data_IF_048649941691
#
_entry.id   IF_048649941691
#
_cell.length_a   1.000
_cell.length_b   1.000
_cell.length_c   1.000
_cell.angle_alpha   90.00
_cell.angle_beta   90.00
_cell.angle_gamma   90.00
#
_symmetry.space_group_name_H-M   'P 1'
#
loop_
_entity.id
_entity.type
_entity.pdbx_description
1 polymer ?
#
# COMPACT_ATOMS: atom_id res chain seq x y z
N UNK A 1 -73.98 119.96 -97.42
CA UNK A 1 -73.59 118.42 -97.87
C UNK A 1 -72.77 118.14 -96.85
N UNK A 2 -72.72 116.56 -96.74
CA UNK A 2 -72.55 115.51 -95.62
C UNK A 2 -70.39 115.59 -95.95
N UNK A 3 -69.88 115.74 -94.88
CA UNK A 3 -69.74 114.45 -93.72
C UNK A 3 -69.01 114.56 -92.56
N UNK A 4 -70.45 114.76 -91.66
CA UNK A 4 -70.44 114.11 -90.22
C UNK A 4 -69.74 112.66 -89.71
N UNK A 5 -70.16 112.05 -91.30
CA UNK A 5 -70.04 110.49 -90.90
C UNK A 5 -68.43 109.48 -90.24
N UNK A 6 -67.33 110.30 -90.86
CA UNK A 6 -66.10 109.89 -90.13
C UNK A 6 -65.55 110.15 -88.77
N UNK A 7 -66.22 111.03 -88.34
CA UNK A 7 -65.97 111.03 -86.75
C UNK A 7 -66.44 110.87 -85.82
N UNK A 8 -68.10 109.78 -85.95
CA UNK A 8 -68.75 108.88 -85.22
C UNK A 8 -68.37 107.58 -84.96
N UNK A 9 -67.39 107.12 -86.66
CA UNK A 9 -67.06 106.15 -86.08
C UNK A 9 -65.71 106.28 -85.90
N UNK A 10 -64.76 106.94 -86.02
CA UNK A 10 -63.57 106.99 -85.23
C UNK A 10 -64.13 107.17 -83.62
N UNK A 11 -64.88 107.89 -83.30
CA UNK A 11 -65.62 107.98 -81.81
C UNK A 11 -66.32 107.08 -81.20
N UNK A 12 -66.70 105.94 -81.97
CA UNK A 12 -67.16 104.85 -81.48
C UNK A 12 -66.20 103.36 -81.23
N UNK A 13 -65.13 103.36 -82.23
CA UNK A 13 -64.22 102.80 -82.53
C UNK A 13 -62.55 102.89 -81.51
N UNK A 14 -62.75 104.22 -81.07
CA UNK A 14 -61.96 104.46 -80.05
C UNK A 14 -62.99 104.10 -78.64
N UNK A 15 -64.17 104.43 -78.14
CA UNK A 15 -64.96 103.91 -77.11
C UNK A 15 -64.73 102.49 -76.76
N UNK A 16 -64.88 101.52 -78.30
CA UNK A 16 -65.08 99.95 -78.08
C UNK A 16 -63.55 99.51 -78.18
N UNK A 17 -62.11 100.45 -78.09
CA UNK A 17 -61.01 100.20 -77.48
C UNK A 17 -60.79 100.52 -76.37
N UNK A 18 -60.84 101.78 -76.11
CA UNK A 18 -61.35 101.88 -74.52
C UNK A 18 -62.06 100.77 -73.52
N UNK A 19 -63.28 100.86 -74.33
CA UNK A 19 -63.71 99.35 -73.51
C UNK A 19 -63.07 98.16 -73.14
N UNK A 20 -62.38 97.76 -74.61
CA UNK A 20 -61.85 96.80 -74.54
C UNK A 20 -60.18 96.64 -73.84
N UNK A 21 -59.66 97.72 -74.02
CA UNK A 21 -58.79 97.98 -72.62
C UNK A 21 -59.16 97.55 -71.23
N UNK A 22 -60.21 98.43 -70.79
CA UNK A 22 -60.53 98.57 -69.61
C UNK A 22 -61.21 96.76 -68.75
N UNK A 23 -61.78 95.96 -69.98
CA UNK A 23 -61.87 94.50 -70.09
C UNK A 23 -60.71 94.08 -69.85
N UNK A 24 -59.82 93.92 -70.66
CA UNK A 24 -59.09 93.64 -70.13
C UNK A 24 -57.96 93.50 -69.59
N UNK A 25 -57.78 94.57 -69.00
CA UNK A 25 -57.48 95.36 -67.15
C UNK A 25 -58.02 94.27 -66.37
N UNK A 26 -59.53 94.38 -66.04
CA UNK A 26 -60.10 93.60 -65.64
C UNK A 26 -60.41 92.05 -65.32
N UNK A 27 -59.50 91.82 -66.49
CA UNK A 27 -59.45 90.04 -66.77
C UNK A 27 -58.10 89.68 -66.57
N UNK A 28 -57.07 90.88 -66.29
CA UNK A 28 -55.25 90.39 -66.14
C UNK A 28 -55.66 90.76 -64.57
N UNK A 29 -56.37 91.65 -63.79
CA UNK A 29 -56.89 91.68 -62.36
C UNK A 29 -57.42 90.22 -61.68
N UNK A 30 -58.39 90.04 -62.65
CA UNK A 30 -59.15 88.75 -62.07
C UNK A 30 -58.15 87.62 -61.79
N UNK A 31 -57.40 87.15 -62.93
CA UNK A 31 -56.25 86.37 -63.26
C UNK A 31 -55.27 86.73 -61.96
N UNK A 32 -54.36 87.61 -61.66
CA UNK A 32 -54.14 87.98 -60.73
C UNK A 32 -54.37 87.60 -59.15
N UNK A 33 -56.28 87.83 -59.15
CA UNK A 33 -56.37 86.95 -57.78
C UNK A 33 -56.91 85.97 -57.63
N UNK A 34 -56.85 85.28 -59.17
CA UNK A 34 -57.02 83.88 -59.16
C UNK A 34 -55.63 83.55 -58.65
N UNK A 35 -54.82 83.58 -59.42
CA UNK A 35 -53.31 83.17 -59.17
C UNK A 35 -53.30 83.38 -58.05
N UNK A 36 -53.68 83.99 -57.41
CA UNK A 36 -53.30 84.47 -55.48
C UNK A 36 -53.99 84.03 -54.70
N UNK A 37 -55.18 83.23 -55.40
CA UNK A 37 -56.40 82.18 -54.51
C UNK A 37 -55.65 81.46 -54.73
N UNK A 38 -55.24 80.37 -56.48
CA UNK A 38 -54.63 79.00 -56.19
C UNK A 38 -53.36 78.77 -55.60
N UNK A 39 -52.18 79.73 -55.47
CA UNK A 39 -51.21 79.78 -54.51
C UNK A 39 -51.43 79.75 -53.08
N UNK A 40 -52.72 80.61 -52.69
CA UNK A 40 -52.88 80.31 -50.94
C UNK A 40 -53.87 78.90 -50.92
N UNK A 41 -54.32 78.76 -51.59
CA UNK A 41 -55.00 77.11 -51.81
C UNK A 41 -54.10 76.13 -51.78
N UNK A 42 -53.16 75.97 -52.90
CA UNK A 42 -51.85 75.04 -53.00
C UNK A 42 -51.39 75.46 -51.38
N UNK A 43 -50.97 76.31 -51.09
CA UNK A 43 -50.14 76.85 -49.60
C UNK A 43 -51.17 75.84 -48.49
N UNK A 44 -52.31 76.26 -48.45
CA UNK A 44 -53.03 75.52 -47.15
C UNK A 44 -53.26 73.96 -47.79
N UNK A 45 -53.40 73.49 -48.71
CA UNK A 45 -53.08 72.39 -48.63
C UNK A 45 -51.67 71.33 -48.56
N UNK A 46 -50.87 72.28 -49.23
CA UNK A 46 -49.33 71.74 -48.72
C UNK A 46 -49.37 71.70 -47.27
N UNK A 47 -49.85 72.85 -46.18
CA UNK A 47 -49.67 72.56 -45.06
C UNK A 47 -50.42 71.65 -44.01
N UNK A 48 -51.45 71.81 -44.88
CA UNK A 48 -52.33 70.38 -44.35
C UNK A 48 -52.04 69.42 -44.78
N UNK A 49 -51.37 68.92 -45.45
CA UNK A 49 -50.46 67.84 -46.25
C UNK A 49 -49.38 67.59 -44.88
N UNK A 50 -48.66 68.68 -44.59
CA UNK A 50 -47.29 68.35 -44.10
C UNK A 50 -48.07 67.91 -42.35
N UNK A 51 -48.79 68.75 -41.85
CA UNK A 51 -49.47 68.63 -40.73
C UNK A 51 -50.00 67.34 -40.38
N UNK A 52 -51.11 66.55 -41.62
CA UNK A 52 -50.85 65.26 -41.48
C UNK A 52 -49.86 64.16 -41.56
N UNK A 53 -48.92 64.45 -42.28
CA UNK A 53 -47.62 64.16 -42.59
C UNK A 53 -47.12 63.69 -40.70
N UNK A 54 -46.70 64.64 -40.32
CA UNK A 54 -45.89 65.20 -38.69
C UNK A 54 -47.22 64.22 -37.90
N UNK A 55 -48.37 64.55 -37.66
CA UNK A 55 -49.13 64.02 -36.76
C UNK A 55 -49.05 62.27 -37.24
N UNK A 56 -48.75 61.34 -38.35
CA UNK A 56 -48.77 60.59 -38.65
C UNK A 56 -47.49 59.67 -38.04
N UNK A 57 -46.32 60.63 -38.33
CA UNK A 57 -44.89 60.61 -37.93
C UNK A 57 -44.66 60.36 -36.16
N UNK A 58 -45.07 60.80 -35.99
CA UNK A 58 -45.55 60.97 -34.25
C UNK A 58 -46.68 59.90 -33.81
N UNK A 59 -47.27 59.39 -34.61
CA UNK A 59 -48.60 58.42 -34.22
C UNK A 59 -47.49 57.17 -34.26
N UNK A 60 -46.67 56.86 -35.58
CA UNK A 60 -46.21 55.42 -35.91
C UNK A 60 -44.88 55.58 -34.98
N UNK A 61 -44.29 56.62 -34.06
CA UNK A 61 -43.30 56.56 -33.11
C UNK A 61 -43.80 55.94 -31.96
N UNK A 62 -45.32 56.67 -31.49
CA UNK A 62 -45.56 55.98 -30.25
C UNK A 62 -46.45 54.73 -30.39
N UNK A 63 -46.39 54.39 -31.61
CA UNK A 63 -47.08 52.63 -31.84
C UNK A 63 -45.62 51.95 -31.72
N UNK A 64 -44.22 52.39 -32.16
CA UNK A 64 -42.89 51.49 -32.25
C UNK A 64 -42.32 51.56 -30.65
N UNK A 65 -43.11 52.62 -29.68
CA UNK A 65 -42.52 52.92 -28.49
C UNK A 65 -43.14 51.64 -27.53
N UNK A 66 -44.66 51.82 -28.07
CA UNK A 66 -45.98 50.99 -27.68
C UNK A 66 -45.54 49.30 -27.52
N UNK A 67 -45.36 49.00 -29.14
CA UNK A 67 -44.81 48.09 -29.05
C UNK A 67 -43.36 47.43 -28.36
N UNK A 68 -42.48 48.21 -28.21
CA UNK A 68 -41.34 47.47 -27.56
C UNK A 68 -41.53 47.72 -26.03
N UNK A 69 -42.67 48.39 -25.77
CA UNK A 69 -42.77 48.29 -23.98
C UNK A 69 -43.73 47.07 -23.79
N UNK A 70 -44.86 46.62 -24.73
CA UNK A 70 -45.62 45.29 -24.70
C UNK A 70 -44.47 44.31 -24.63
N UNK A 71 -43.48 43.96 -25.67
CA UNK A 71 -42.59 43.20 -25.90
C UNK A 71 -41.41 43.19 -24.30
N UNK A 72 -41.23 43.90 -24.13
CA UNK A 72 -40.76 44.39 -22.65
C UNK A 72 -41.47 43.64 -21.51
N UNK A 73 -42.80 44.04 -21.04
CA UNK A 73 -43.48 43.80 -20.19
C UNK A 73 -43.54 42.01 -20.80
N UNK A 74 -43.71 41.77 -21.59
CA UNK A 74 -43.99 39.83 -21.77
C UNK A 74 -42.95 39.97 -21.36
N UNK A 75 -41.69 39.96 -21.52
CA UNK A 75 -40.37 39.03 -21.06
C UNK A 75 -40.52 39.02 -19.48
N UNK A 76 -40.55 40.36 -18.81
CA UNK A 76 -40.88 40.94 -17.97
C UNK A 76 -41.46 39.72 -16.91
N UNK A 77 -42.65 40.13 -17.35
CA UNK A 77 -43.82 38.53 -17.24
C UNK A 77 -43.14 36.69 -17.34
N UNK A 78 -42.53 37.01 -18.35
CA UNK A 78 -42.19 35.68 -18.71
C UNK A 78 -41.09 35.23 -17.27
N UNK A 79 -39.64 35.94 -17.01
CA UNK A 79 -39.00 35.99 -16.53
C UNK A 79 -39.47 35.69 -14.75
N UNK A 80 -40.84 36.75 -14.39
CA UNK A 80 -41.51 36.60 -13.40
C UNK A 80 -41.51 35.13 -13.09
N UNK A 81 -42.43 34.79 -13.84
CA UNK A 81 -43.19 33.56 -13.60
C UNK A 81 -41.84 32.37 -13.56
N UNK A 82 -40.82 32.33 -14.36
CA UNK A 82 -39.64 31.25 -13.77
C UNK A 82 -38.99 31.77 -13.06
N UNK A 83 -38.55 32.33 -12.38
CA UNK A 83 -38.19 32.77 -10.67
C UNK A 83 -38.82 31.94 -9.67
N UNK A 84 -40.37 32.83 -10.08
CA UNK A 84 -41.46 31.84 -9.20
C UNK A 84 -41.29 30.58 -9.24
N UNK A 85 -41.44 29.60 -10.68
CA UNK A 85 -41.02 28.58 -10.21
C UNK A 85 -39.64 28.14 -10.04
N UNK A 86 -38.84 28.57 -10.03
CA UNK A 86 -37.80 28.03 -9.01
C UNK A 86 -37.87 28.63 -7.83
N UNK A 87 -38.74 29.35 -7.10
CA UNK A 87 -38.70 29.48 -5.59
C UNK A 87 -39.80 28.70 -5.43
N UNK A 88 -40.76 28.04 -5.89
CA UNK A 88 -42.16 27.26 -5.36
C UNK A 88 -41.31 26.00 -5.77
N UNK A 89 -40.11 25.44 -6.67
CA UNK A 89 -39.55 24.23 -6.47
C UNK A 89 -38.70 24.60 -4.97
N UNK A 90 -38.03 24.91 -4.83
CA UNK A 90 -37.10 24.95 -3.65
C UNK A 90 -37.64 25.24 -2.54
N UNK A 91 -39.02 25.80 -1.98
CA UNK A 91 -39.63 26.12 -0.67
C UNK A 91 -39.72 25.01 0.30
N UNK A 92 -39.48 23.71 -0.85
CA UNK A 92 -39.53 22.30 0.11
C UNK A 92 -38.50 22.43 1.04
N UNK A 93 -37.33 22.68 0.33
CA UNK A 93 -36.17 22.72 0.86
C UNK A 93 -35.96 23.54 2.22
N UNK A 94 -36.62 24.50 2.06
CA UNK A 94 -37.12 25.87 3.00
C UNK A 94 -37.89 25.24 3.99
N UNK A 95 -38.95 24.65 3.43
CA UNK A 95 -39.58 23.97 4.92
C UNK A 95 -38.93 22.84 5.73
N UNK A 96 -38.30 21.91 5.08
CA UNK A 96 -37.83 20.90 5.50
C UNK A 96 -36.83 21.70 6.64
N UNK A 97 -36.11 22.19 6.19
CA UNK A 97 -34.73 23.03 7.15
C UNK A 97 -35.63 23.83 8.56
N UNK A 98 -36.57 24.45 7.84
CA UNK A 98 -37.57 24.91 9.24
C UNK A 98 -37.92 23.89 10.03
N UNK A 99 -38.58 22.81 9.48
CA UNK A 99 -39.33 21.86 10.58
C UNK A 99 -37.69 20.75 11.52
N UNK A 100 -36.55 21.30 10.89
CA UNK A 100 -35.60 20.80 11.36
C UNK A 100 -35.28 21.27 12.22
N UNK A 101 -35.16 22.95 12.37
CA UNK A 101 -34.78 23.51 13.40
C UNK A 101 -35.37 23.43 14.68
N UNK A 102 -36.95 23.32 13.86
CA UNK A 102 -38.17 23.32 15.81
C UNK A 102 -37.84 22.21 15.71
N UNK A 103 -37.11 20.70 15.21
CA UNK A 103 -37.11 19.80 15.62
C UNK A 103 -35.86 19.92 16.80
N UNK A 104 -34.69 20.27 16.02
CA UNK A 104 -33.43 20.36 17.10
C UNK A 104 -33.72 21.23 18.59
N UNK A 105 -33.70 22.29 18.29
CA UNK A 105 -34.27 23.77 19.26
C UNK A 105 -33.01 23.61 20.08
N UNK A 106 -31.71 23.48 19.61
CA UNK A 106 -30.53 23.78 19.17
C UNK A 106 -30.02 24.93 18.77
N UNK A 107 -30.51 24.95 17.34
CA UNK A 107 -29.80 26.35 17.10
C UNK A 107 -31.00 27.31 16.48
N UNK A 108 -30.45 28.41 16.64
CA UNK A 108 -31.30 30.17 16.40
C UNK A 108 -31.67 29.83 15.03
N UNK A 109 -30.62 29.66 14.43
CA UNK A 109 -31.21 29.84 12.62
C UNK A 109 -30.46 28.81 11.74
N UNK A 110 -30.73 28.71 10.38
CA UNK A 110 -30.56 27.70 9.98
C UNK A 110 -29.02 27.67 9.26
N UNK A 111 -28.61 29.01 8.89
CA UNK A 111 -27.02 29.44 9.07
C UNK A 111 -26.18 28.20 9.81
N UNK A 112 -26.90 28.54 11.41
CA UNK A 112 -26.00 27.97 12.56
C UNK A 112 -25.83 26.49 12.56
N UNK A 113 -27.50 25.86 11.87
CA UNK A 113 -27.17 24.69 11.39
C UNK A 113 -26.62 23.78 10.33
N UNK A 114 -25.90 24.73 9.32
CA UNK A 114 -25.08 24.12 8.29
C UNK A 114 -24.05 24.41 8.78
N UNK A 115 -23.48 25.30 9.40
CA UNK A 115 -22.27 25.60 9.49
C UNK A 115 -21.78 24.61 10.71
N UNK A 116 -22.83 23.85 11.34
CA UNK A 116 -22.57 22.72 12.30
C UNK A 116 -22.66 21.61 11.43
N UNK A 117 -22.97 21.40 10.43
CA UNK A 117 -23.44 20.21 9.45
C UNK A 117 -22.04 20.35 9.17
N UNK A 118 -21.34 21.57 8.59
CA UNK A 118 -20.04 22.00 7.25
C UNK A 118 -18.89 21.42 8.80
N UNK A 119 -18.43 21.88 9.37
CA UNK A 119 -17.88 21.52 10.43
C UNK A 119 -17.55 20.29 11.10
N UNK A 120 -18.90 19.48 10.88
CA UNK A 120 -18.89 17.84 11.49
C UNK A 120 -18.52 17.01 10.22
N UNK A 121 -19.10 17.14 8.94
CA UNK A 121 -18.41 16.87 7.41
C UNK A 121 -17.20 17.04 7.67
N UNK A 122 -16.28 18.32 7.99
CA UNK A 122 -14.61 18.10 7.53
C UNK A 122 -14.15 18.04 9.02
N UNK A 123 -14.74 17.28 9.64
CA UNK A 123 -14.16 16.73 10.92
C UNK A 123 -13.97 15.65 10.90
N UNK A 124 -15.31 15.08 10.27
CA UNK A 124 -15.52 13.54 9.73
C UNK A 124 -14.18 13.41 8.64
N UNK A 125 -14.31 13.68 7.67
CA UNK A 125 -13.06 13.90 6.42
C UNK A 125 -11.95 13.33 7.36
N UNK A 126 -11.98 14.93 8.06
CA UNK A 126 -10.00 14.72 8.74
C UNK A 126 -10.06 13.67 9.92
N UNK A 127 -10.98 12.70 10.25
CA UNK A 127 -10.77 11.48 11.14
C UNK A 127 -10.55 10.51 10.44
N UNK A 128 -11.69 10.51 9.02
CA UNK A 128 -11.49 9.60 8.30
C UNK A 128 -9.81 8.83 7.73
N UNK A 129 -9.51 10.56 7.14
CA UNK A 129 -8.02 10.74 6.43
C UNK A 129 -6.69 10.02 7.83
N UNK A 130 -7.02 11.00 9.19
CA UNK A 130 -6.24 10.09 10.02
C UNK A 130 -5.93 8.84 10.00
N UNK A 131 -7.55 7.91 10.00
CA UNK A 131 -7.53 6.57 10.38
C UNK A 131 -6.85 6.27 9.73
N UNK A 132 -6.72 6.38 7.87
CA UNK A 132 -6.16 5.65 7.29
C UNK A 132 -4.99 6.11 7.06
N UNK A 133 -4.34 6.95 7.50
CA UNK A 133 -2.91 6.88 7.88
C UNK A 133 -2.25 6.32 9.05
N UNK A 134 -3.12 6.02 10.29
CA UNK A 134 -2.39 5.09 11.51
C UNK A 134 -2.81 3.71 11.06
N UNK A 135 -3.63 3.16 10.03
CA UNK A 135 -4.08 1.82 9.60
C UNK A 135 -2.99 1.57 9.01
N UNK A 136 -2.31 2.52 8.40
CA UNK A 136 -1.22 2.55 7.71
C UNK A 136 0.12 1.97 8.08
N UNK A 137 0.60 2.68 8.86
CA UNK A 137 1.54 2.84 9.78
C UNK A 137 1.26 1.51 10.50
N UNK A 138 0.20 1.41 10.89
CA UNK A 138 0.24 0.27 11.73
C UNK A 138 0.74 -1.39 11.08
N UNK A 139 -0.56 -1.14 10.01
CA UNK A 139 -0.24 -2.11 8.67
C UNK A 139 1.74 -2.56 8.25
N UNK A 140 2.32 -1.45 8.29
CA UNK A 140 3.84 -0.94 7.79
C UNK A 140 4.80 -1.96 8.89
N UNK A 141 4.18 -1.36 10.50
CA UNK A 141 4.93 -2.06 11.82
C UNK A 141 4.85 -2.92 11.81
N UNK A 142 3.22 -3.72 11.35
CA UNK A 142 3.15 -5.42 11.40
C UNK A 142 3.59 -6.07 10.39
N UNK A 143 4.40 -5.57 9.43
CA UNK A 143 4.70 -6.42 8.54
C UNK A 143 6.62 -6.39 8.91
N UNK A 144 7.19 -4.91 9.44
CA UNK A 144 8.43 -5.69 10.08
C UNK A 144 8.35 -6.61 11.09
N UNK A 145 7.46 -6.31 11.53
CA UNK A 145 7.81 -7.37 13.24
C UNK A 145 7.67 -8.91 12.63
N UNK A 146 6.46 -9.07 11.88
CA UNK A 146 6.44 -10.25 11.46
C UNK A 146 7.60 -10.53 10.75
N UNK A 147 8.86 -9.95 9.75
CA UNK A 147 9.79 -10.29 9.36
C UNK A 147 10.97 -10.38 10.32
N UNK A 148 10.75 -9.66 11.48
CA UNK A 148 11.53 -10.16 12.34
C UNK A 148 11.59 -10.65 13.22
N UNK A 149 10.51 -11.60 13.59
CA UNK A 149 9.93 -12.91 13.91
C UNK A 149 10.60 -14.02 13.47
N UNK A 150 10.44 -13.46 11.90
CA UNK A 150 10.48 -14.87 11.10
C UNK A 150 12.19 -14.81 10.98
N UNK A 151 12.53 -13.98 10.76
CA UNK A 151 14.05 -13.87 10.87
C UNK A 151 15.02 -14.63 12.17
N UNK A 152 14.57 -13.99 13.16
CA UNK A 152 14.74 -14.32 14.42
C UNK A 152 14.59 -15.96 14.75
N UNK A 153 13.30 -16.43 14.13
CA UNK A 153 12.97 -17.52 14.23
C UNK A 153 14.02 -18.63 13.66
N UNK A 154 13.69 -18.07 12.20
CA UNK A 154 15.31 -18.94 11.75
C UNK A 154 16.66 -18.99 12.13
N UNK A 155 16.99 -17.72 12.55
CA UNK A 155 17.91 -18.09 13.54
C UNK A 155 18.16 -19.40 14.55
N UNK A 156 17.13 -19.00 15.51
CA UNK A 156 17.07 -19.70 16.11
C UNK A 156 17.20 -21.25 16.20
N UNK A 157 16.25 -21.51 14.86
CA UNK A 157 16.70 -23.29 14.32
C UNK A 157 17.88 -23.56 13.78
N UNK A 158 18.41 -22.51 12.96
CA UNK A 158 19.98 -22.64 12.73
C UNK A 158 20.84 -22.80 14.08
N UNK A 159 21.03 -22.38 14.61
CA UNK A 159 21.22 -22.57 16.38
C UNK A 159 21.01 -23.68 17.30
N UNK A 160 19.83 -23.88 16.88
CA UNK A 160 19.43 -25.18 17.64
C UNK A 160 19.45 -26.47 16.90
N UNK A 161 19.68 -26.20 15.35
CA UNK A 161 20.89 -27.38 14.65
C UNK A 161 21.85 -27.59 14.74
N UNK A 162 22.54 -26.36 15.13
CA UNK A 162 24.08 -26.83 15.11
C UNK A 162 24.33 -27.44 16.56
N UNK A 163 23.52 -26.81 18.10
CA UNK A 163 23.52 -27.46 19.43
C UNK A 163 23.63 -28.74 19.11
N UNK A 164 22.17 -29.44 18.59
CA UNK A 164 22.05 -30.62 18.33
C UNK A 164 22.53 -31.79 18.25
N UNK A 165 23.53 -31.01 16.61
CA UNK A 165 25.32 -31.86 16.21
C UNK A 165 26.27 -31.56 16.95
N UNK A 166 26.65 -30.71 17.44
CA UNK A 166 27.82 -30.40 18.62
C UNK A 166 27.15 -31.68 19.64
N UNK A 167 26.18 -31.53 20.47
CA UNK A 167 25.69 -33.02 21.08
C UNK A 167 25.92 -34.25 20.82
N UNK A 168 25.64 -34.65 19.66
CA UNK A 168 25.55 -35.63 19.26
C UNK A 168 26.79 -36.13 18.89
N UNK A 169 27.91 -34.76 18.35
CA UNK A 169 29.57 -35.64 18.26
C UNK A 169 30.27 -35.32 19.81
N UNK A 170 30.08 -34.53 20.60
CA UNK A 170 30.16 -34.83 21.89
C UNK A 170 30.05 -36.40 22.52
N UNK A 171 28.44 -36.93 22.25
CA UNK A 171 28.08 -38.24 22.84
C UNK A 171 29.19 -39.29 22.10
N UNK A 172 29.04 -39.26 20.77
CA UNK A 172 30.26 -40.26 20.01
C UNK A 172 31.56 -40.39 20.50
N UNK A 173 32.42 -39.67 20.97
CA UNK A 173 33.64 -39.04 21.12
C UNK A 173 33.74 -39.59 23.21
N UNK A 174 32.77 -39.16 23.68
CA UNK A 174 32.48 -39.79 24.60
C UNK A 174 32.20 -41.64 24.74
N UNK A 175 31.30 -41.85 24.34
CA UNK A 175 31.53 -43.00 23.86
C UNK A 175 32.49 -43.61 23.54
N UNK A 176 33.21 -43.61 22.50
CA UNK A 176 34.72 -43.87 22.20
C UNK A 176 35.66 -43.97 23.39
N UNK A 177 35.12 -43.05 24.04
CA UNK A 177 36.77 -42.90 25.42
C UNK A 177 36.28 -43.68 26.29
N UNK A 178 34.85 -44.25 26.65
CA UNK A 178 34.22 -45.00 27.37
C UNK A 178 35.11 -46.59 27.00
N UNK A 179 34.33 -46.92 25.96
CA UNK A 179 35.18 -48.22 24.69
C UNK A 179 36.52 -48.56 25.16
N UNK A 180 37.25 -47.27 24.73
CA UNK A 180 38.82 -47.29 25.35
C UNK A 180 39.20 -47.70 26.71
N UNK A 181 38.13 -46.92 27.22
CA UNK A 181 38.83 -47.28 28.85
C UNK A 181 38.37 -48.31 29.12
N UNK A 182 37.20 -49.15 28.87
CA UNK A 182 36.77 -50.23 29.41
C UNK A 182 37.97 -51.12 28.70
N UNK A 183 38.22 -51.58 27.80
CA UNK A 183 39.36 -52.30 27.22
C UNK A 183 40.78 -52.27 27.63
N UNK A 184 41.19 -50.76 27.70
CA UNK A 184 42.07 -50.64 28.67
C UNK A 184 42.30 -51.02 29.85
N UNK A 185 41.14 -51.02 30.88
CA UNK A 185 40.84 -51.80 32.50
C UNK A 185 41.09 -53.18 31.93
N UNK A 186 40.37 -53.53 30.83
CA UNK A 186 40.46 -55.27 30.71
C UNK A 186 41.89 -55.98 30.43
N UNK A 187 42.51 -54.64 29.71
CA UNK A 187 43.87 -55.30 29.40
C UNK A 187 45.13 -55.42 30.71
N UNK A 188 44.75 -54.28 31.50
CA UNK A 188 45.23 -53.83 32.54
C UNK A 188 45.16 -54.95 33.87
N UNK A 189 43.39 -55.35 33.65
CA UNK A 189 43.61 -56.55 34.92
C UNK A 189 43.52 -57.83 34.47
N UNK A 190 43.88 -57.91 33.19
CA UNK A 190 44.61 -59.36 32.83
C UNK A 190 45.80 -59.34 32.85
N UNK A 191 46.99 -58.29 32.80
CA UNK A 191 48.47 -57.90 32.93
C UNK A 191 48.44 -58.30 34.41
N UNK A 192 47.74 -57.70 35.29
CA UNK A 192 47.95 -57.99 36.70
C UNK A 192 48.00 -59.64 37.10
N UNK A 193 46.95 -59.96 35.99
CA UNK A 193 46.67 -61.64 36.93
C UNK A 193 47.72 -62.20 36.14
N UNK A 194 48.71 -61.72 35.03
CA UNK A 194 49.83 -62.47 34.18
C UNK A 194 50.82 -62.18 35.33
N UNK A 195 50.83 -61.06 35.91
CA UNK A 195 51.58 -60.73 36.53
C UNK A 195 51.98 -61.69 38.12
N UNK A 196 50.81 -61.88 38.46
CA UNK A 196 50.57 -62.62 39.79
C UNK A 196 50.89 -63.62 39.57
N UNK A 197 50.64 -64.30 38.67
CA UNK A 197 50.55 -65.65 38.16
C UNK A 197 52.29 -65.84 37.86
N UNK A 198 52.91 -65.57 37.25
CA UNK A 198 54.25 -65.12 36.99
C UNK A 198 55.33 -65.23 38.47
N UNK A 199 54.71 -63.97 39.25
CA UNK A 199 55.47 -64.48 40.98
C UNK A 199 54.95 -65.11 41.78
N UNK A 200 53.66 -65.98 41.49
CA UNK A 200 53.94 -67.25 41.89
C UNK A 200 54.40 -68.26 41.68
N UNK A 201 54.48 -68.38 40.41
CA UNK A 201 55.62 -69.46 39.50
C UNK A 201 57.05 -69.15 40.16
N UNK A 202 57.52 -67.97 40.46
CA UNK A 202 59.20 -67.70 40.44
C UNK A 202 58.77 -68.04 42.51
N UNK A 203 58.03 -67.83 42.73
CA UNK A 203 58.20 -68.26 44.08
C UNK A 203 57.73 -69.72 44.50
N UNK A 204 57.16 -70.31 43.94
CA UNK A 204 56.92 -71.51 43.94
C UNK A 204 58.39 -72.58 43.58
N UNK A 205 58.52 -71.81 41.91
CA UNK A 205 59.97 -72.81 42.11
C UNK A 205 61.25 -72.22 42.40
N UNK A 206 61.35 -71.17 43.30
CA UNK A 206 62.40 -71.18 44.14
C UNK A 206 62.33 -72.16 45.83
N UNK A 207 61.05 -71.90 46.10
CA UNK A 207 60.83 -72.72 47.21
C UNK A 207 61.39 -74.61 46.71
N UNK A 208 60.76 -75.09 45.68
CA UNK A 208 60.98 -76.42 45.37
C UNK A 208 62.30 -76.29 45.09
N UNK A 209 63.35 -75.42 44.12
CA UNK A 209 64.57 -75.47 43.98
C UNK A 209 65.53 -75.59 45.45
N UNK A 210 64.94 -74.79 46.39
CA UNK A 210 65.55 -75.17 47.65
C UNK A 210 65.13 -76.13 48.65
N UNK A 211 64.66 -76.74 48.31
CA UNK A 211 64.17 -78.17 48.40
C UNK A 211 65.05 -79.40 48.10
N UNK A 212 65.64 -78.97 46.63
CA UNK A 212 66.50 -80.21 46.38
C UNK A 212 68.15 -79.80 47.10
N UNK A 213 68.55 -79.42 48.04
CA UNK A 213 69.33 -79.24 48.96
C UNK A 213 70.12 -77.89 48.62
N UNK A 214 69.97 -77.43 48.03
CA UNK A 214 70.44 -75.81 47.08
C UNK A 214 70.05 -74.95 47.63
N UNK A 215 70.96 -73.89 48.50
CA UNK A 215 70.53 -72.92 48.96
C UNK A 215 70.83 -71.40 48.12
N UNK A 216 69.70 -70.62 47.86
CA UNK A 216 70.17 -69.98 46.75
C UNK A 216 71.20 -68.60 47.35
N UNK A 217 72.48 -68.12 46.58
CA UNK A 217 73.06 -67.32 46.60
C UNK A 217 74.35 -67.81 47.48
N UNK A 218 74.76 -69.23 47.75
CA UNK A 218 76.08 -69.87 47.45
C UNK A 218 76.85 -69.64 46.42
N UNK A 219 78.10 -69.70 46.46
CA UNK A 219 78.98 -69.73 45.25
C UNK A 219 79.22 -70.56 44.36
N UNK A 220 77.96 -71.49 44.47
CA UNK A 220 77.88 -72.72 43.55
C UNK A 220 75.94 -72.63 43.15
N UNK A 221 74.83 -71.52 43.79
CA UNK A 221 73.83 -71.77 44.01
C UNK A 221 73.24 -70.56 42.48
N UNK A 222 72.24 -71.12 42.16
CA UNK A 222 71.46 -70.06 40.93
C UNK A 222 70.65 -68.59 41.46
N UNK A 223 70.92 -67.96 40.50
CA UNK A 223 70.15 -66.27 41.19
C UNK A 223 68.98 -66.49 41.51
N UNK A 224 68.77 -65.84 42.38
CA UNK A 224 67.22 -65.64 42.74
C UNK A 224 66.08 -65.46 41.60
N UNK A 225 66.61 -64.41 40.73
CA UNK A 225 65.74 -63.97 39.81
C UNK A 225 65.78 -65.01 38.95
N UNK A 226 66.76 -65.54 38.44
CA UNK A 226 66.57 -66.88 37.40
C UNK A 226 65.68 -68.09 37.39
N UNK A 227 64.78 -67.65 37.25
CA UNK A 227 63.76 -69.12 37.54
C UNK A 227 63.80 -70.18 36.47
N UNK A 228 64.45 -69.52 35.20
CA UNK A 228 64.77 -71.12 34.15
C UNK A 228 65.86 -71.70 34.88
N UNK A 229 66.93 -71.31 34.90
CA UNK A 229 67.85 -72.11 35.47
C UNK A 229 67.16 -72.80 36.72
N UNK A 230 66.66 -72.26 37.43
CA UNK A 230 65.94 -72.48 38.63
C UNK A 230 65.39 -74.32 38.35
N UNK A 231 64.56 -73.95 37.48
CA UNK A 231 63.50 -74.81 37.01
C UNK A 231 64.54 -76.15 36.39
N UNK A 232 65.29 -75.75 35.45
CA UNK A 232 66.42 -76.85 35.24
C UNK A 232 66.73 -77.75 36.07
N UNK A 233 67.37 -77.13 37.10
CA UNK A 233 68.52 -77.63 38.27
C UNK A 233 67.37 -78.68 38.84
N UNK A 234 65.74 -77.93 39.04
CA UNK A 234 65.21 -79.00 39.56
C UNK A 234 64.96 -79.89 38.86
N UNK A 235 64.74 -79.83 37.46
CA UNK A 235 64.38 -81.09 36.10
C UNK A 235 65.47 -82.32 36.47
N UNK A 236 66.55 -81.87 36.30
CA UNK A 236 67.86 -82.57 36.81
C UNK A 236 67.67 -83.20 38.16
N UNK A 237 67.58 -82.66 39.06
CA UNK A 237 67.35 -83.43 40.52
C UNK A 237 66.39 -84.72 40.15
N UNK A 238 64.66 -83.92 39.92
CA UNK A 238 63.97 -85.37 39.97
C UNK A 238 64.42 -86.45 38.82
N UNK A 239 65.35 -86.29 37.61
CA UNK A 239 65.13 -87.28 36.76
C UNK A 239 66.24 -87.89 37.07
N UNK A 240 67.21 -87.56 37.73
CA UNK A 240 68.34 -88.28 38.84
C UNK A 240 67.67 -89.12 39.80
N UNK A 241 66.64 -88.59 40.72
CA UNK A 241 66.12 -89.38 41.64
C UNK A 241 65.04 -90.59 41.15
N UNK A 242 64.41 -90.32 39.61
CA UNK A 242 63.59 -91.14 39.55
C UNK A 242 64.37 -92.45 38.47
N UNK A 243 65.40 -92.08 37.72
CA UNK A 243 66.44 -93.05 37.34
C UNK A 243 66.94 -94.24 38.32
N UNK A 244 67.55 -93.33 39.42
CA UNK A 244 67.81 -94.11 40.95
C UNK A 244 66.64 -94.61 41.37
N UNK A 245 65.45 -94.43 41.42
CA UNK A 245 64.49 -95.14 41.40
C UNK A 245 63.91 -96.58 40.41
N UNK A 246 63.90 -95.82 39.13
CA UNK A 246 63.99 -96.96 38.12
C UNK A 246 64.93 -98.29 38.28
N UNK A 247 66.02 -97.87 38.19
CA UNK A 247 67.14 -98.64 38.89
C UNK A 247 67.11 -99.33 39.88
N UNK A 248 67.19 -98.95 41.04
CA UNK A 248 66.39 -99.61 42.03
C UNK A 248 65.34 -100.82 41.85
N UNK A 249 64.08 -100.35 40.64
CA UNK A 249 63.17 -101.20 40.62
C UNK A 249 63.45 -102.23 39.38
N UNK A 250 64.68 -102.09 38.58
CA UNK A 250 64.82 -103.20 37.92
C UNK A 250 66.01 -104.19 38.47
N UNK A 251 66.71 -103.66 39.88
CA UNK A 251 67.35 -104.45 40.59
C UNK A 251 66.47 -105.43 41.52
N UNK A 252 65.26 -105.12 41.84
CA UNK A 252 64.07 -105.81 42.49
C UNK A 252 63.27 -107.00 41.53
N UNK A 253 63.20 -105.98 39.76
CA UNK A 253 62.37 -107.16 39.27
C UNK A 253 63.88 -108.29 38.71
N UNK A 254 64.81 -108.02 38.72
CA UNK A 254 65.93 -109.04 38.08
C UNK A 254 66.02 -109.70 39.30
N UNK A 255 65.32 -109.77 40.62
CA UNK A 255 65.68 -110.78 41.84
C UNK A 255 64.61 -111.54 41.61
N UNK A 256 63.37 -111.05 41.14
CA UNK A 256 62.33 -112.11 41.02
C UNK A 256 62.69 -113.04 39.60
N UNK A 257 63.58 -113.04 38.27
CA UNK A 257 63.68 -113.45 37.95
C UNK A 257 64.66 -114.72 37.91
N UNK A 258 65.66 -114.35 39.06
CA UNK A 258 66.70 -114.98 39.65
C UNK A 258 66.11 -116.18 40.59
N UNK A 259 65.05 -116.55 41.27
CA UNK A 259 64.40 -117.24 42.01
C UNK A 259 63.62 -118.27 41.23
N UNK A 260 63.57 -118.37 39.83
CA UNK A 260 63.01 -119.65 39.02
C UNK A 260 63.68 -120.32 38.28
N UNK A 261 65.06 -120.32 37.82
CA UNK A 261 66.32 -121.63 37.92
C UNK A 261 66.74 -122.79 39.48
#
# INVERSE_FOLDING_TARGET
LIPQTGKFHLQSLRQRREELKIKEEKLKDSLLKFDKYLKENDAKKTRGLKKAEAERAVVREREREERQLQRNIAALLAKKEQLQGRVNRNRVYCSFLDDVLKASKKFEDVGQLIGRFDALVCTREQLLKRQSEVESERETEGVELRRYVSERGSALLHYNNGLSQLQTELDTILSQALRWESAWNHIQATAAKETLLLGQIKVVTLNLYHLTGVVAGGAEGVDVDDTLEQLDKIQLYIQDRADIVRDLRSDTDNRSTSDHE
#
